data_IF_693436544118
#
_entry.id   IF_693436544118
#
_cell.length_a   1.000
_cell.length_b   1.000
_cell.length_c   1.000
_cell.angle_alpha   90.00
_cell.angle_beta   90.00
_cell.angle_gamma   90.00
#
_symmetry.space_group_name_H-M   'P 1'
#
loop_
_entity.id
_entity.type
_entity.pdbx_description
1 polymer ?
#
# COMPACT_ATOMS: atom_id res chain seq x y z
N UNK A 1 6.20 -17.80 8.58
CA UNK A 1 6.22 -16.31 8.82
C UNK A 1 5.89 -15.24 7.29
N UNK A 2 6.50 -16.26 5.62
CA UNK A 2 6.24 -15.89 4.51
C UNK A 2 5.29 -15.41 4.05
N UNK A 3 4.72 -16.02 3.97
CA UNK A 3 2.88 -16.05 3.26
C UNK A 3 2.39 -14.72 3.61
N UNK A 4 2.66 -14.22 5.02
CA UNK A 4 2.00 -12.95 5.54
C UNK A 4 2.31 -11.82 5.06
N UNK A 5 4.26 -11.90 4.43
CA UNK A 5 4.86 -11.22 4.34
C UNK A 5 4.55 -10.71 2.77
N UNK A 6 4.57 -12.09 1.69
CA UNK A 6 3.79 -11.55 0.70
C UNK A 6 2.30 -11.30 0.43
N UNK A 7 1.75 -11.61 1.16
CA UNK A 7 0.52 -11.07 0.94
C UNK A 7 0.63 -9.35 1.53
N UNK A 8 1.29 -8.83 2.21
CA UNK A 8 0.94 -7.42 2.46
C UNK A 8 1.89 -6.79 1.58
N UNK A 9 3.19 -7.53 0.91
CA UNK A 9 3.69 -6.99 0.06
C UNK A 9 2.56 -6.85 -1.18
N UNK A 10 2.07 -8.00 -2.00
CA UNK A 10 1.37 -7.57 -3.39
C UNK A 10 0.36 -6.70 -2.76
N UNK A 11 -0.40 -6.20 -1.42
CA UNK A 11 -1.83 -5.96 -1.16
C UNK A 11 -0.86 -4.01 -1.65
N UNK A 12 0.73 -3.94 -0.58
CA UNK A 12 0.60 -2.27 -1.14
C UNK A 12 1.10 -2.16 -2.29
N UNK A 13 1.92 -3.22 -3.39
CA UNK A 13 2.08 -2.83 -4.59
C UNK A 13 0.78 -2.81 -5.58
N UNK A 14 0.20 -3.49 -5.13
CA UNK A 14 -1.47 -3.18 -5.75
C UNK A 14 -2.54 -1.73 -5.72
N UNK A 15 -2.21 -1.62 -4.23
CA UNK A 15 -2.53 -0.70 -4.18
C UNK A 15 -2.11 0.99 -4.54
N UNK A 16 -1.16 0.85 -4.15
CA UNK A 16 0.24 1.97 -5.05
C UNK A 16 0.04 1.89 -6.37
N UNK A 17 -0.40 0.29 -7.10
CA UNK A 17 -0.38 1.00 -9.07
C UNK A 17 -1.76 1.93 -9.34
N UNK A 18 -2.59 1.08 -8.17
CA UNK A 18 -4.13 1.76 -8.57
C UNK A 18 -4.14 2.89 -8.21
N UNK A 19 -3.63 3.25 -6.86
CA UNK A 19 -3.82 4.80 -6.87
C UNK A 19 -3.11 5.64 -8.04
N UNK A 20 -1.82 5.21 -8.46
CA UNK A 20 -0.63 5.94 -9.40
C UNK A 20 -1.40 5.92 -10.43
N UNK A 21 -2.36 4.97 -11.04
CA UNK A 21 -3.33 5.08 -12.65
C UNK A 21 -4.30 6.02 -12.66
N UNK A 22 -4.54 6.06 -10.62
CA UNK A 22 -6.11 6.93 -11.00
C UNK A 22 -5.64 8.18 -11.21
N UNK A 23 -4.52 8.64 -10.22
CA UNK A 23 -4.18 10.35 -9.89
C UNK A 23 -3.51 10.45 -11.87
N UNK A 24 -2.91 9.58 -12.49
CA UNK A 24 -2.34 10.07 -13.28
C UNK A 24 -3.45 10.40 -14.84
N UNK A 25 -4.99 9.51 -14.02
CA UNK A 25 -5.98 9.77 -15.47
C UNK A 25 -6.88 10.93 -14.68
N UNK A 26 -6.75 11.49 -13.50
CA UNK A 26 -7.46 12.62 -13.39
C UNK A 26 -7.08 14.10 -13.59
N UNK A 27 -5.80 14.21 -13.87
CA UNK A 27 -4.78 14.84 -14.51
C UNK A 27 -4.77 14.99 -16.12
N UNK A 28 -5.79 16.02 -16.98
CA UNK A 28 -5.55 15.71 -18.55
C UNK A 28 -4.48 15.88 -19.40
N UNK A 29 -3.08 16.21 -18.86
CA UNK A 29 -2.16 16.50 -18.98
C UNK A 29 -1.09 14.85 -19.07
N UNK A 30 -2.06 14.19 -18.16
CA UNK A 30 -1.08 12.68 -17.77
C UNK A 30 -2.25 11.63 -17.96
N UNK A 31 -3.68 12.17 -18.66
CA UNK A 31 -4.18 10.64 -18.62
C UNK A 31 -4.14 10.22 -20.02
N UNK A 32 -3.46 10.40 -21.32
CA UNK A 32 -2.73 9.96 -21.75
C UNK A 32 -1.51 8.63 -21.92
N UNK A 33 -1.17 9.04 -20.85
CA UNK A 33 -0.16 8.19 -20.27
C UNK A 33 -0.30 6.97 -19.82
N UNK A 34 0.87 5.94 -20.41
CA UNK A 34 -0.03 4.84 -19.44
C UNK A 34 1.00 4.54 -18.32
N UNK A 35 0.06 3.72 -17.57
CA UNK A 35 0.79 4.05 -15.81
C UNK A 35 1.84 2.69 -15.84
N UNK A 36 2.11 1.66 -16.99
CA UNK A 36 2.44 0.57 -16.56
C UNK A 36 3.76 1.04 -17.02
N UNK A 37 4.11 1.98 -18.10
CA UNK A 37 5.53 2.53 -18.32
C UNK A 37 6.43 3.03 -16.93
N UNK A 38 5.63 3.15 -16.02
CA UNK A 38 6.12 3.59 -14.63
C UNK A 38 6.10 2.82 -13.76
N UNK A 39 5.57 1.09 -14.05
CA UNK A 39 5.49 0.17 -12.97
C UNK A 39 6.88 0.05 -11.92
N UNK A 40 8.04 -0.06 -13.45
CA UNK A 40 9.30 0.20 -12.75
C UNK A 40 9.99 1.24 -12.37
N UNK A 41 9.20 2.20 -11.94
CA UNK A 41 9.83 3.61 -11.06
C UNK A 41 9.55 2.92 -9.64
N UNK A 42 8.73 2.09 -9.46
CA UNK A 42 8.89 1.24 -8.15
C UNK A 42 9.66 0.30 -7.66
N UNK A 43 10.24 -0.33 -9.09
CA UNK A 43 11.39 -1.29 -8.43
C UNK A 43 12.83 -0.47 -9.32
N UNK A 44 12.85 0.57 -9.51
CA UNK A 44 14.12 1.40 -9.76
C UNK A 44 14.55 1.06 -11.19
N UNK A 45 13.71 -0.02 -12.11
CA UNK A 45 14.03 0.07 -13.09
C UNK A 45 14.14 1.33 -14.08
N UNK A 46 15.25 1.12 -14.69
CA UNK A 46 16.33 2.14 -15.45
C UNK A 46 15.29 2.55 -16.80
N UNK A 47 14.76 1.57 -17.21
CA UNK A 47 13.38 1.85 -18.07
C UNK A 47 12.51 2.86 -17.87
N UNK A 48 11.94 2.62 -16.93
CA UNK A 48 11.08 3.66 -15.72
C UNK A 48 11.44 4.68 -15.69
N UNK A 49 12.68 5.31 -15.36
CA UNK A 49 13.83 6.42 -15.62
C UNK A 49 13.97 7.19 -16.79
N UNK A 50 14.28 6.20 -17.34
CA UNK A 50 13.92 6.54 -19.49
C UNK A 50 12.83 7.11 -20.02
N UNK A 51 11.80 6.64 -19.68
CA UNK A 51 10.31 7.07 -20.06
C UNK A 51 9.65 8.37 -19.38
N UNK A 52 10.56 8.48 -18.01
CA UNK A 52 10.17 9.45 -17.65
C UNK A 52 10.98 10.81 -18.06
N UNK A 53 12.64 10.59 -18.27
CA UNK A 53 12.92 11.43 -18.28
C UNK A 53 12.40 12.13 -20.16
N UNK A 54 11.87 11.31 -20.77
CA UNK A 54 11.51 11.63 -21.90
C UNK A 54 10.25 12.59 -22.52
N UNK A 55 9.77 12.28 -21.18
CA UNK A 55 8.50 13.38 -20.75
C UNK A 55 8.78 15.00 -20.35
N UNK A 56 8.24 15.80 -21.14
CA UNK A 56 8.04 17.71 -20.61
C UNK A 56 8.39 17.12 -19.40
N UNK A 57 9.13 18.55 -18.74
CA UNK A 57 9.52 19.03 -17.82
C UNK A 57 8.41 18.54 -16.72
N UNK A 58 7.05 19.58 -16.82
CA UNK A 58 6.55 20.15 -16.41
C UNK A 58 4.90 18.13 -16.25
N UNK A 59 5.21 17.40 -17.23
CA UNK A 59 4.62 16.60 -17.41
C UNK A 59 5.32 15.45 -16.26
N UNK A 60 6.70 15.74 -16.30
CA UNK A 60 7.50 14.70 -15.34
C UNK A 60 7.26 14.91 -13.46
N UNK A 61 7.02 16.28 -13.31
CA UNK A 61 6.93 16.88 -11.88
C UNK A 61 5.55 16.15 -11.37
N UNK A 62 4.22 15.97 -12.78
CA UNK A 62 3.00 15.59 -12.22
C UNK A 62 3.43 14.12 -12.00
N UNK A 63 4.02 13.65 -12.61
CA UNK A 63 3.79 11.97 -12.72
C UNK A 63 5.19 11.68 -11.45
N UNK A 64 5.86 12.85 -10.98
CA UNK A 64 7.01 12.32 -9.85
C UNK A 64 5.64 12.56 -8.88
N UNK A 65 5.00 14.06 -8.56
CA UNK A 65 3.95 14.05 -7.75
C UNK A 65 2.93 12.95 -7.52
N UNK A 66 2.55 12.29 -8.64
CA UNK A 66 1.52 11.67 -8.10
C UNK A 66 2.11 10.09 -7.84
N UNK A 67 3.47 9.88 -7.96
CA UNK A 67 4.09 8.85 -7.64
C UNK A 67 3.97 8.87 -6.01
N UNK A 68 4.85 9.84 -5.21
CA UNK A 68 5.11 10.44 -3.99
C UNK A 68 3.32 10.53 -3.36
N UNK A 69 2.34 10.55 -4.20
CA UNK A 69 1.08 10.67 -3.51
C UNK A 69 0.29 9.00 -3.19
N UNK A 70 0.62 7.99 -4.12
CA UNK A 70 0.65 7.03 -3.87
C UNK A 70 1.05 6.30 -2.96
N UNK A 71 2.61 6.73 -3.21
CA UNK A 71 3.13 5.87 -2.00
C UNK A 71 3.10 6.12 -0.42
N UNK A 72 2.66 7.20 -0.49
CA UNK A 72 2.00 7.81 0.79
C UNK A 72 0.05 7.41 1.43
N UNK A 73 -0.37 6.87 0.23
CA UNK A 73 -1.43 6.37 0.52
C UNK A 73 -1.58 5.24 0.60
N UNK A 74 -0.86 4.58 -0.28
CA UNK A 74 -0.09 2.71 0.39
C UNK A 74 0.33 2.67 1.60
N UNK A 75 1.25 3.51 2.18
CA UNK A 75 1.33 3.73 3.40
C UNK A 75 0.54 3.45 4.48
N UNK A 76 -0.46 5.03 4.18
CA UNK A 76 -1.59 4.53 5.01
C UNK A 76 -2.68 3.90 5.47
N UNK A 77 -2.56 3.24 4.20
CA UNK A 77 -3.70 2.03 3.80
C UNK A 77 -3.21 0.45 5.01
N UNK A 78 -2.11 0.95 4.53
CA UNK A 78 -1.18 -0.51 4.96
C UNK A 78 -1.30 -0.46 6.68
N UNK A 79 -0.92 1.06 7.65
CA UNK A 79 -0.95 1.11 8.78
C UNK A 79 -2.81 0.99 9.40
N UNK A 80 -3.31 1.68 8.77
CA UNK A 80 -5.05 1.13 8.99
C UNK A 80 -4.85 -0.51 9.23
N UNK A 81 -4.35 -1.42 7.97
CA UNK A 81 -4.72 -2.38 7.61
C UNK A 81 -3.84 -3.29 9.22
N UNK A 82 -3.14 -2.96 9.32
CA UNK A 82 -2.05 -3.70 10.42
C UNK A 82 -2.55 -3.01 11.86
N UNK A 83 -3.30 -2.00 12.18
CA UNK A 83 -4.03 -1.56 13.25
C UNK A 83 -5.26 -2.29 13.34
N UNK A 84 -6.15 -2.48 12.32
CA UNK A 84 -7.37 -3.44 12.47
C UNK A 84 -6.63 -5.41 12.87
N UNK A 85 -5.92 -5.64 12.86
CA UNK A 85 -5.47 -6.98 12.53
C UNK A 85 -4.42 -6.95 14.07
N UNK A 86 -3.98 -5.74 14.29
CA UNK A 86 -3.44 -5.87 15.98
C UNK A 86 -4.79 -5.78 17.09
N UNK A 87 -5.76 -4.59 16.51
CA UNK A 87 -6.85 -4.55 18.15
C UNK A 87 -7.88 -6.13 17.20
N UNK A 88 -8.27 -7.09 16.38
CA UNK A 88 -8.30 -7.57 16.48
C UNK A 88 -7.75 -8.74 17.12
N UNK A 89 -6.37 -9.03 17.27
CA UNK A 89 -5.54 -10.11 18.24
C UNK A 89 -5.60 -9.80 19.63
N UNK A 90 -5.68 -8.47 19.71
CA UNK A 90 -6.05 -7.75 21.19
C UNK A 90 -7.18 -8.41 21.87
N UNK A 91 -8.19 -8.25 20.99
CA UNK A 91 -9.92 -8.59 21.72
C UNK A 91 -10.01 -10.36 21.41
N UNK A 92 -9.07 -10.91 21.00
CA UNK A 92 -9.17 -12.36 21.20
C UNK A 92 -8.18 -12.82 22.51
N UNK A 93 -6.59 -12.24 22.31
CA UNK A 93 -6.94 -12.04 23.28
C UNK A 93 -7.07 -11.80 24.97
N UNK A 94 -7.59 -11.02 24.94
CA UNK A 94 -8.20 -10.56 25.79
C UNK A 94 -9.63 -11.79 26.30
N UNK A 95 -10.72 -12.32 25.44
CA UNK A 95 -11.62 -13.32 25.57
C UNK A 95 -10.91 -14.49 26.22
N UNK A 96 -9.98 -14.79 25.54
CA UNK A 96 -9.22 -16.17 25.67
C UNK A 96 -8.87 -16.02 27.45
N UNK A 97 -8.01 -15.28 27.73
CA UNK A 97 -7.69 -15.13 28.95
C UNK A 97 -8.71 -14.77 29.59
N UNK A 98 -9.58 -14.08 29.64
CA UNK A 98 -11.37 -14.02 30.28
C UNK A 98 -11.58 -15.26 30.61
N UNK A 99 -11.66 -16.05 29.60
CA UNK A 99 -12.19 -17.80 29.13
C UNK A 99 -11.66 -18.68 30.78
N UNK A 100 -10.10 -18.42 30.15
CA UNK A 100 -8.77 -19.44 31.37
C UNK A 100 -9.33 -18.97 32.47
N UNK A 101 -9.35 -17.59 33.17
CA UNK A 101 -9.47 -17.06 34.10
C UNK A 101 -11.10 -17.37 35.10
N UNK A 102 -11.77 -17.69 34.16
CA UNK A 102 -13.13 -18.07 34.74
C UNK A 102 -13.16 -19.63 34.86
N UNK A 103 -12.85 -20.35 34.11
CA UNK A 103 -12.59 -21.92 34.08
C UNK A 103 -11.69 -21.77 35.54
N UNK A 104 -10.44 -21.12 35.79
CA UNK A 104 -9.46 -21.65 37.17
C UNK A 104 -10.54 -20.99 38.22
N UNK A 105 -11.04 -19.99 38.35
CA UNK A 105 -12.51 -19.60 39.31
C UNK A 105 -13.48 -20.79 39.75
N UNK A 106 -14.00 -21.56 38.91
CA UNK A 106 -15.13 -22.12 39.02
C UNK A 106 -14.76 -23.56 39.90
N UNK A 107 -13.33 -23.88 39.78
CA UNK A 107 -12.50 -25.49 40.54
C UNK A 107 -12.59 -24.83 42.00
N UNK A 108 -12.66 -23.93 42.89
CA UNK A 108 -12.52 -23.28 43.84
C UNK A 108 -13.65 -23.38 44.89
#
# INVERSE_FOLDING_TARGET
GTLGIALFGSMIINVRHFNFASRLAENPATATLSPKLFWGLLANAHDALAQLNALEPHIQTLVKSAFYASYHFAFVVTHIFALSVALIALIISHLTYRNEAGSNGAEG
#
